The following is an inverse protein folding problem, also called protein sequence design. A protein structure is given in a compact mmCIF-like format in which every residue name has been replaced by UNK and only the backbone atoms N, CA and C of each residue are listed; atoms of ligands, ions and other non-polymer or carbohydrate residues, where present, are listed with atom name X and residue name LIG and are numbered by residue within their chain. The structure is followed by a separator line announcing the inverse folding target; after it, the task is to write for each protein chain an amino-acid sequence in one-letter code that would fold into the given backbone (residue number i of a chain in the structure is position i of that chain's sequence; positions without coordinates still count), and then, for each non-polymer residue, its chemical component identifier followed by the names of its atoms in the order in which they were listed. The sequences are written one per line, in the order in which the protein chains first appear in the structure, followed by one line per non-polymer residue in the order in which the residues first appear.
data_IF_594778754623
#
_entry.id   IF_594778754623
#
_cell.length_a   1.000
_cell.length_b   1.000
_cell.length_c   1.000
_cell.angle_alpha   90.00
_cell.angle_beta   90.00
_cell.angle_gamma   90.00
#
_symmetry.space_group_name_H-M   'P 1'
#
loop_
_entity.id
_entity.type
_entity.pdbx_description
1 polymer ?
#
# COMPACT_ATOMS: atom_id res chain seq x y z
N UNK A 1 -4.80 -17.40 20.19
CA UNK A 1 -4.79 -17.97 18.50
C UNK A 1 -3.88 -18.87 18.22
N UNK A 2 -4.43 -20.14 17.11
CA UNK A 2 -4.12 -20.95 17.05
C UNK A 2 -2.48 -20.92 16.35
N UNK A 3 -1.91 -19.65 15.67
CA UNK A 3 -1.10 -19.51 14.67
C UNK A 3 0.33 -18.95 15.62
N UNK A 4 0.52 -18.58 16.91
CA UNK A 4 1.11 -18.34 17.82
C UNK A 4 2.14 -20.06 18.58
N UNK A 5 3.20 -19.98 19.17
CA UNK A 5 3.22 -21.13 19.92
C UNK A 5 3.44 -20.77 21.32
N UNK A 6 3.13 -22.09 22.03
CA UNK A 6 2.51 -22.03 23.27
C UNK A 6 2.88 -21.05 24.36
N UNK A 7 3.92 -20.69 24.41
CA UNK A 7 5.06 -20.28 25.45
C UNK A 7 4.68 -18.88 25.30
N UNK A 8 3.94 -17.98 24.41
CA UNK A 8 3.66 -16.58 23.67
C UNK A 8 2.57 -16.47 24.46
N UNK A 9 2.33 -15.67 25.94
CA UNK A 9 1.06 -15.31 26.36
C UNK A 9 -0.46 -15.22 25.68
N UNK A 10 -1.39 -15.29 25.73
CA UNK A 10 -2.62 -15.26 25.02
C UNK A 10 -2.84 -13.52 24.89
N UNK A 11 -2.95 -13.06 26.14
CA UNK A 11 -3.24 -11.73 26.00
C UNK A 11 -1.96 -10.39 25.11
N UNK A 12 -1.24 -11.26 24.95
CA UNK A 12 0.24 -10.28 24.43
C UNK A 12 0.24 -10.72 22.33
N UNK A 13 -0.69 -11.92 22.18
CA UNK A 13 -0.40 -11.87 21.04
C UNK A 13 -1.68 -10.85 20.08
N UNK A 14 -2.01 -10.79 20.35
CA UNK A 14 -3.03 -9.41 19.27
C UNK A 14 -2.23 -8.22 19.53
N UNK A 15 -1.16 -7.89 19.99
CA UNK A 15 -0.78 -6.90 20.39
C UNK A 15 0.70 -6.98 19.29
N UNK A 16 0.99 -8.10 19.34
CA UNK A 16 2.64 -8.49 18.52
C UNK A 16 1.84 -8.19 17.07
N UNK A 17 0.49 -9.02 16.69
CA UNK A 17 0.04 -8.65 15.47
C UNK A 17 0.04 -7.09 15.07
N UNK A 18 -0.71 -6.53 15.92
CA UNK A 18 -1.12 -5.04 15.48
C UNK A 18 0.48 -3.96 15.19
N UNK A 19 1.47 -4.59 16.36
CA UNK A 19 2.68 -3.85 15.61
C UNK A 19 3.59 -4.10 14.95
N UNK A 20 3.34 -5.52 14.21
CA UNK A 20 3.98 -6.21 13.06
C UNK A 20 2.80 -5.64 11.85
N UNK A 21 1.54 -4.74 11.79
CA UNK A 21 0.57 -4.11 10.52
C UNK A 21 0.98 -3.05 10.75
N UNK A 22 1.71 -2.29 12.05
CA UNK A 22 1.78 -1.01 12.04
C UNK A 22 2.89 -0.77 11.41
N UNK A 23 4.00 -1.38 11.74
CA UNK A 23 5.72 -1.65 10.77
C UNK A 23 5.27 -2.09 9.67
N UNK A 24 4.40 -3.19 9.04
CA UNK A 24 4.06 -2.45 7.31
C UNK A 24 3.25 -1.33 6.65
N UNK A 25 2.64 -0.88 7.43
CA UNK A 25 2.00 0.27 7.05
C UNK A 25 2.90 1.86 7.45
N UNK A 26 4.17 1.74 8.05
CA UNK A 26 5.08 2.43 7.69
C UNK A 26 5.60 2.52 6.74
N UNK A 27 6.18 1.40 5.95
CA UNK A 27 6.64 1.20 5.01
C UNK A 27 6.32 1.75 3.43
N UNK A 28 6.63 2.25 2.52
CA UNK A 28 6.22 3.19 1.51
C UNK A 28 7.35 2.86 0.36
N UNK A 29 8.97 2.63 0.91
CA UNK A 29 9.60 2.71 -0.26
C UNK A 29 10.54 4.35 -0.60
N UNK A 30 9.40 5.63 -0.89
CA UNK A 30 9.32 6.71 -0.46
C UNK A 30 8.44 7.12 0.05
N UNK A 31 8.75 8.60 0.69
CA UNK A 31 8.05 8.74 1.69
C UNK A 31 7.50 10.67 1.70
N UNK A 32 6.10 11.10 1.46
CA UNK A 32 6.06 12.22 1.30
C UNK A 32 6.67 13.35 2.67
N UNK A 33 6.74 13.17 3.71
CA UNK A 33 7.46 14.09 4.69
C UNK A 33 8.89 14.59 4.32
N UNK A 34 9.36 13.91 3.42
CA UNK A 34 10.44 13.60 3.19
C UNK A 34 11.06 14.70 1.14
N UNK A 35 9.72 14.60 0.74
CA UNK A 35 9.47 14.86 -0.67
C UNK A 35 10.78 15.93 -1.00
N UNK A 36 10.79 17.00 0.13
CA UNK A 36 11.97 18.17 -0.49
C UNK A 36 13.19 17.58 -0.58
N UNK A 37 13.54 16.89 0.25
CA UNK A 37 14.89 16.38 0.14
C UNK A 37 15.26 15.69 -0.43
N UNK A 38 14.29 14.65 -0.96
CA UNK A 38 14.28 13.74 -2.13
C UNK A 38 14.86 14.13 -3.45
N UNK A 39 13.72 15.17 -3.96
CA UNK A 39 14.13 16.10 -5.03
C UNK A 39 15.52 16.43 -4.87
N UNK A 40 16.17 17.19 -4.19
CA UNK A 40 17.75 17.86 -3.91
C UNK A 40 18.28 16.43 -3.72
N UNK A 41 18.04 15.30 -3.21
CA UNK A 41 19.13 14.54 -3.01
C UNK A 41 19.61 13.76 -4.15
N UNK A 42 17.95 13.13 -4.72
CA UNK A 42 17.75 12.32 -5.80
C UNK A 42 17.94 12.79 -7.22
N UNK A 43 18.00 14.30 -6.93
CA UNK A 43 17.53 15.06 -8.54
C UNK A 43 16.70 14.65 -9.16
N UNK A 44 15.58 14.19 -8.86
CA UNK A 44 14.30 14.02 -9.04
C UNK A 44 13.67 14.79 -8.76
N UNK A 45 12.64 14.83 -10.13
CA UNK A 45 11.09 16.24 -10.06
C UNK A 45 10.02 15.60 -8.89
N UNK A 46 9.25 16.54 -8.38
CA UNK A 46 8.21 16.19 -7.55
C UNK A 46 7.40 14.79 -8.08
N UNK A 47 7.25 15.30 -9.39
CA UNK A 47 6.18 13.98 -10.34
C UNK A 47 7.01 12.91 -10.16
N UNK A 48 8.21 12.55 -10.38
CA UNK A 48 9.26 11.45 -10.04
C UNK A 48 8.67 10.37 -8.70
N UNK A 49 8.63 11.19 -7.69
CA UNK A 49 8.66 10.55 -6.81
C UNK A 49 7.29 10.66 -5.88
N UNK A 50 6.46 11.04 -6.32
CA UNK A 50 4.69 10.74 -6.38
C UNK A 50 4.15 9.75 -7.12
N UNK A 51 5.09 9.42 -7.91
CA UNK A 51 4.75 8.36 -9.12
C UNK A 51 5.25 7.18 -8.45
N UNK A 52 6.12 7.22 -7.82
CA UNK A 52 6.52 5.90 -6.99
C UNK A 52 5.90 5.43 -5.75
N UNK A 53 4.65 6.40 -5.20
CA UNK A 53 3.48 6.38 -4.20
C UNK A 53 2.20 5.84 -5.37
N UNK A 54 2.01 6.20 -5.91
CA UNK A 54 0.98 6.08 -6.61
C UNK A 54 1.57 4.16 -7.34
N UNK A 55 2.64 4.55 -7.54
CA UNK A 55 3.11 2.55 -7.90
C UNK A 55 2.76 1.86 -6.82
N UNK A 56 3.47 2.31 -5.58
CA UNK A 56 3.29 1.56 -3.98
C UNK A 56 1.61 1.43 -3.80
N UNK A 57 0.68 1.78 -4.35
CA UNK A 57 -0.64 2.11 -4.08
C UNK A 57 -1.50 0.88 -5.20
N UNK A 58 -0.78 1.47 -6.79
CA UNK A 58 -1.59 0.21 -7.33
C UNK A 58 -0.98 -1.53 -7.05
N UNK A 59 -0.16 -1.48 -6.43
CA UNK A 59 1.01 -2.66 -6.50
C UNK A 59 -0.27 -2.62 -4.65
N UNK A 60 -0.50 -2.17 -4.17
CA UNK A 60 -1.42 -2.79 -2.73
C UNK A 60 -2.79 -3.08 -3.41
N UNK A 61 -3.27 -2.19 -4.64
CA UNK A 61 -4.88 -2.64 -5.42
C UNK A 61 -4.77 -3.70 -5.85
N UNK A 62 -4.07 -3.97 -6.65
CA UNK A 62 -3.79 -5.00 -7.69
C UNK A 62 -3.52 -6.70 -6.81
N UNK A 63 -2.27 -6.15 -5.81
CA UNK A 63 -2.57 -7.71 -4.74
C UNK A 63 -3.54 -8.22 -3.62
N UNK A 64 -4.66 -6.57 -3.52
CA UNK A 64 -5.60 -7.09 -2.91
C UNK A 64 -7.02 -8.77 -3.28
N UNK A 65 -7.33 -8.71 -4.60
CA UNK A 65 -8.04 -9.43 -4.95
C UNK A 65 -6.95 -11.24 -4.61
N UNK A 66 -5.65 -10.98 -4.89
CA UNK A 66 -5.21 -12.16 -4.70
C UNK A 66 -4.75 -12.48 -3.01
N UNK A 67 -5.02 -11.53 -2.43
CA UNK A 67 -4.77 -12.14 -0.72
C UNK A 67 -5.65 -13.05 -0.10
N UNK A 68 -7.00 -13.32 -0.28
CA UNK A 68 -7.51 -14.55 0.24
C UNK A 68 -7.16 -15.87 -0.63
N UNK A 69 -6.60 -16.06 -1.94
CA UNK A 69 -6.16 -16.80 -3.01
C UNK A 69 -4.84 -17.53 -2.02
N UNK A 70 -3.53 -16.59 -1.80
CA UNK A 70 -2.46 -16.58 -1.25
C UNK A 70 -2.61 -17.40 0.62
N UNK A 71 -3.65 -16.47 1.16
CA UNK A 71 -3.95 -17.10 2.49
C UNK A 71 -4.19 -18.49 2.66
N UNK A 72 -4.89 -18.84 2.26
CA UNK A 72 -5.31 -20.54 1.82
C UNK A 72 -4.47 -21.51 1.40
N UNK A 73 -3.45 -21.00 0.14
CA UNK A 73 -2.62 -21.55 -0.09
C UNK A 73 -1.53 -21.77 0.54
N UNK A 74 -0.84 -20.63 1.04
CA UNK A 74 0.43 -20.93 1.99
C UNK A 74 -0.32 -20.65 3.51
N UNK A 75 0.94 -21.12 4.41
CA UNK A 75 0.94 -20.96 5.84
C UNK A 75 1.14 -19.15 6.18
N UNK A 76 0.33 -18.95 7.08
CA UNK A 76 0.31 -17.30 7.64
C UNK A 76 2.02 -17.21 7.85
N UNK A 77 2.87 -17.96 8.28
CA UNK A 77 4.37 -17.53 8.53
C UNK A 77 5.10 -17.35 7.41
N UNK A 78 4.43 -18.20 6.62
CA UNK A 78 5.89 -18.15 5.16
C UNK A 78 5.10 -16.65 4.49
N UNK A 79 3.52 -15.96 4.30
CA UNK A 79 3.40 -15.12 3.93
C UNK A 79 3.97 -13.88 4.69
N UNK A 80 3.85 -14.04 6.13
CA UNK A 80 4.62 -13.08 6.43
C UNK A 80 5.56 -12.84 6.19
N UNK A 81 6.40 -14.32 6.04
CA UNK A 81 8.15 -13.87 6.40
C UNK A 81 8.22 -13.52 4.55
N UNK A 82 7.69 -13.63 3.84
CA UNK A 82 7.98 -13.04 2.47
C UNK A 82 7.44 -11.69 2.14
N UNK A 83 6.19 -11.36 2.98
CA UNK A 83 6.04 -9.71 3.32
C UNK A 83 7.20 -9.34 3.54
N UNK A 84 7.64 -9.14 4.82
CA UNK A 84 8.48 -9.16 5.55
C UNK A 84 10.13 -8.80 4.90
N UNK A 85 10.41 -9.98 3.89
CA UNK A 85 11.87 -9.96 3.03
C UNK A 85 11.85 -9.27 2.58
N UNK A 86 10.55 -9.06 1.45
CA UNK A 86 9.96 -7.83 0.55
C UNK A 86 10.42 -6.79 0.55
N UNK A 87 9.52 -6.04 1.64
CA UNK A 87 9.40 -4.59 2.31
C UNK A 87 11.12 -4.39 2.60
N UNK A 88 11.84 -5.22 3.74
CA UNK A 88 13.61 -5.42 3.98
C UNK A 88 14.15 -5.09 2.55
N UNK A 89 13.83 -6.16 1.70
CA UNK A 89 14.76 -5.77 0.24
C UNK A 89 14.83 -4.43 -0.56
N UNK A 90 13.28 -4.10 -0.59
CA UNK A 90 12.93 -2.70 -1.52
C UNK A 90 13.81 -1.66 -0.71
N UNK A 91 13.42 -1.49 0.74
CA UNK A 91 13.95 -0.40 1.81
C UNK A 91 15.59 -0.17 1.36
N UNK A 92 16.51 -1.32 1.85
CA UNK A 92 17.58 -1.13 1.62
C UNK A 92 18.00 -0.77 -0.19
N UNK A 93 17.01 -1.23 -0.97
CA UNK A 93 17.64 -1.14 -2.20
C UNK A 93 17.23 0.27 -3.03
N UNK A 94 16.04 0.91 -2.50
CA UNK A 94 15.02 1.71 -3.25
C UNK A 94 16.08 2.96 -2.96
N UNK A 95 17.07 3.21 -1.87
CA UNK A 95 17.96 4.87 -2.02
C UNK A 95 18.80 4.72 -2.82
N UNK A 96 19.26 3.51 -3.36
CA UNK A 96 20.57 3.72 -4.51
C UNK A 96 20.14 3.70 -5.71
N UNK A 97 18.61 3.30 -6.19
CA UNK A 97 18.75 3.33 -7.57
C UNK A 97 18.16 4.79 -8.05
N UNK A 98 18.59 4.97 -9.43
CA UNK A 98 18.61 6.30 -10.25
C UNK A 98 17.69 6.14 -11.11
N UNK A 99 17.61 4.82 -11.36
CA UNK A 99 16.46 4.74 -12.74
C UNK A 99 15.48 4.51 -12.31
N UNK A 100 14.55 5.36 -12.49
CA UNK A 100 12.97 5.93 -12.19
C UNK A 100 12.37 4.59 -12.23
N UNK A 101 11.88 3.88 -13.98
CA UNK A 101 11.20 3.17 -14.04
C UNK A 101 11.36 1.83 -12.97
N UNK A 102 12.82 1.40 -13.02
CA UNK A 102 13.03 0.16 -11.56
C UNK A 102 12.59 0.90 -10.63
N UNK A 103 12.73 2.16 -9.65
CA UNK A 103 12.02 2.40 -8.31
C UNK A 103 10.37 2.44 -8.80
N UNK A 104 10.04 2.63 -9.54
CA UNK A 104 8.69 2.19 -9.92
C UNK A 104 7.84 0.88 -9.84
N UNK A 105 8.72 0.03 -10.04
CA UNK A 105 8.52 -1.68 -10.40
C UNK A 105 9.07 -1.83 -8.42
N UNK A 106 10.08 -1.24 -7.97
CA UNK A 106 10.19 -1.53 -6.51
C UNK A 106 9.50 -0.78 -5.69
N UNK A 107 8.51 -0.06 -5.90
CA UNK A 107 7.74 0.68 -5.14
C UNK A 107 6.12 -0.28 -5.52
N UNK A 108 6.03 -0.48 -6.41
CA UNK A 108 4.75 -1.08 -6.62
C UNK A 108 5.22 -2.45 -6.09
N UNK A 109 6.18 -3.48 -6.19
CA UNK A 109 6.30 -4.78 -5.49
C UNK A 109 6.34 -4.33 -3.89
N UNK A 110 7.16 -2.86 -3.08
CA UNK A 110 6.89 -2.93 -1.87
C UNK A 110 5.46 -2.92 -1.55
N UNK A 111 4.24 -2.57 -2.18
CA UNK A 111 3.32 -2.06 -1.71
C UNK A 111 2.39 -3.41 -1.75
N UNK A 112 2.72 -4.58 -3.04
CA UNK A 112 2.30 -5.80 -2.99
C UNK A 112 2.69 -6.20 -1.51
N UNK A 113 4.07 -6.16 -0.95
CA UNK A 113 4.21 -6.97 0.08
C UNK A 113 3.62 -6.30 1.43
N UNK A 114 3.50 -4.84 1.39
CA UNK A 114 2.66 -4.11 2.50
C UNK A 114 1.24 -4.65 2.98
N UNK A 115 0.67 -4.81 1.65
CA UNK A 115 -0.89 -5.46 1.87
C UNK A 115 -1.05 -6.52 2.40
N UNK A 116 -0.13 -7.61 2.03
CA UNK A 116 0.15 -9.22 2.29
C UNK A 116 0.74 -9.29 3.62
N UNK A 117 1.48 -7.88 4.39
CA UNK A 117 1.98 -8.36 5.70
C UNK A 117 0.78 -7.78 6.53
N UNK A 118 -0.01 -6.61 6.24
CA UNK A 118 -0.62 -6.09 6.95
C UNK A 118 -2.16 -6.73 6.99
N UNK A 119 -2.55 -7.45 5.69
CA UNK A 119 -3.93 -8.25 5.57
C UNK A 119 -3.69 -9.45 6.83
N UNK A 120 -2.22 -10.45 6.47
CA UNK A 120 -2.71 -11.03 7.61
C UNK A 120 -2.69 -11.37 8.97
N UNK A 121 -1.95 -10.11 8.78
CA UNK A 121 -1.81 -9.49 10.71
C UNK A 121 -3.51 -9.17 11.40
N UNK A 122 -3.92 -8.27 9.95
CA UNK A 122 -5.69 -7.70 10.70
C UNK A 122 -6.38 -9.07 10.84
N UNK A 123 -6.17 -10.01 9.24
CA UNK A 123 -7.39 -11.00 9.56
C UNK A 123 -6.88 -11.60 11.16
N UNK A 124 -6.41 -11.79 11.45
CA UNK A 124 -6.22 -12.61 12.86
C UNK A 124 -6.46 -11.62 13.77
N UNK A 125 -5.92 -10.81 13.92
CA UNK A 125 -6.55 -9.34 14.68
C UNK A 125 -8.08 -9.69 14.71
N UNK A 126 -8.93 -9.38 13.84
CA UNK A 126 -10.47 -9.11 13.51
C UNK A 126 -10.68 -11.01 14.39
N UNK A 127 -10.58 -12.30 14.01
CA UNK A 127 -10.89 -13.31 14.65
C UNK A 127 -10.75 -13.11 15.90
N UNK A 128 -9.97 -12.71 16.56
CA UNK A 128 -9.73 -12.20 17.66
C UNK A 128 -10.68 -11.37 18.45
N UNK A 129 -11.08 -10.40 18.23
CA UNK A 129 -11.54 -9.47 18.15
C UNK A 129 -13.47 -9.64 17.82
N UNK A 130 -13.88 -9.92 16.75
CA UNK A 130 -14.78 -10.64 16.42
C UNK A 130 -15.26 -12.11 16.23
N UNK A 131 -15.18 -12.70 17.00
CA UNK A 131 -15.18 -14.16 17.14
C UNK A 131 -16.85 -14.28 15.97
N UNK A 132 -17.45 -13.46 16.41
CA UNK A 132 -19.22 -14.12 15.48
C UNK A 132 -18.34 -13.41 14.00
N UNK A 133 -17.87 -12.44 13.67
CA UNK A 133 -17.34 -11.80 12.18
C UNK A 133 -18.19 -10.69 12.11
N UNK A 134 -18.55 -9.94 13.37
CA UNK A 134 -18.89 -8.81 13.20
C UNK A 134 -18.12 -7.95 12.50
N UNK A 135 -18.15 -7.59 11.30
CA UNK A 135 -17.38 -6.40 10.41
C UNK A 135 -17.46 -4.95 11.12
N UNK A 136 -18.73 -4.94 11.58
CA UNK A 136 -19.25 -3.19 11.67
C UNK A 136 -18.19 -2.71 12.99
N UNK A 137 -17.77 -4.02 13.51
CA UNK A 137 -16.90 -3.06 15.07
C UNK A 137 -15.71 -3.26 14.49
N UNK A 138 -15.01 -4.22 13.43
CA UNK A 138 -13.64 -4.29 13.27
C UNK A 138 -13.41 -2.91 12.31
N UNK A 139 -14.04 -3.26 11.58
CA UNK A 139 -13.60 -2.31 10.01
C UNK A 139 -13.47 -0.32 10.61
N UNK A 140 -14.35 0.18 11.23
CA UNK A 140 -13.59 1.45 12.72
C UNK A 140 -12.24 1.37 12.96
N UNK A 141 -12.07 0.35 14.05
CA UNK A 141 -10.64 -0.19 14.48
C UNK A 141 -9.55 0.01 13.33
N UNK A 142 -9.68 -0.74 12.41
CA UNK A 142 -9.14 -1.12 11.44
C UNK A 142 -8.62 0.52 10.60
N UNK A 143 -9.69 1.29 10.07
CA UNK A 143 -9.61 2.54 9.85
C UNK A 143 -8.36 3.14 11.03
N UNK A 144 -8.85 3.58 11.91
CA UNK A 144 -7.70 4.33 13.00
C UNK A 144 -6.24 3.59 13.09
N UNK A 145 -6.20 2.21 13.06
CA UNK A 145 -4.63 2.06 13.03
C UNK A 145 -4.14 2.36 11.02
N UNK A 146 -5.01 2.14 10.48
CA UNK A 146 -4.19 2.64 9.12
C UNK A 146 -3.84 4.25 8.85
N UNK A 147 -5.04 5.01 9.32
CA UNK A 147 -4.64 6.33 9.42
C UNK A 147 -3.78 6.88 10.20
N UNK A 148 -4.19 6.33 11.77
CA UNK A 148 -2.42 6.97 12.80
C UNK A 148 -1.62 6.44 12.54
N UNK A 149 -1.24 5.41 11.47
CA UNK A 149 0.27 4.54 10.80
C UNK A 149 0.42 5.69 9.80
N UNK A 150 -0.42 6.28 9.12
CA UNK A 150 0.03 7.22 8.04
C UNK A 150 0.62 8.49 8.38
N UNK A 151 -0.17 8.91 9.61
CA UNK A 151 0.40 9.90 9.94
C UNK A 151 1.53 9.79 11.15
N UNK A 152 2.02 8.40 11.55
CA UNK A 152 2.80 8.21 12.34
C UNK A 152 4.30 8.44 11.48
N UNK A 153 3.68 7.45 10.23
CA UNK A 153 5.18 7.65 9.30
C UNK A 153 5.15 8.92 8.99
N UNK A 154 4.32 9.79 8.52
CA UNK A 154 4.86 11.39 8.03
C UNK A 154 5.35 11.85 9.52
N UNK A 155 5.34 12.19 10.49
CA UNK A 155 5.76 12.53 11.83
C UNK A 155 7.01 11.72 11.77
N UNK A 156 7.25 10.61 11.57
CA UNK A 156 9.16 10.03 12.13
C UNK A 156 9.87 10.48 10.91
N UNK A 157 9.04 10.36 9.09
CA UNK A 157 9.88 10.70 8.20
C UNK A 157 10.49 12.00 8.35
N UNK A 158 9.66 13.21 8.22
CA UNK A 158 9.75 14.46 9.09
C UNK A 158 10.88 14.78 10.18
N UNK A 159 10.56 14.14 11.41
CA UNK A 159 11.25 14.03 12.23
C UNK A 159 13.06 13.40 11.56
N UNK A 160 12.54 12.19 11.34
CA UNK A 160 14.75 12.00 10.70
C UNK A 160 14.87 13.08 9.47
N UNK A 161 14.55 13.19 8.92
CA UNK A 161 14.35 14.65 7.71
C UNK A 161 15.05 15.47 8.56
N UNK A 162 14.42 16.15 9.53
CA UNK A 162 14.68 17.35 9.86
C UNK A 162 16.04 17.32 10.40
N UNK A 163 16.73 16.34 11.00
CA UNK A 163 17.64 15.84 12.28
C UNK A 163 19.09 15.57 11.53
N UNK A 164 18.51 14.48 10.34
CA UNK A 164 19.39 13.63 9.41
C UNK A 164 19.22 13.66 8.15
N UNK A 165 19.21 12.50 7.48
CA UNK A 165 18.74 12.52 5.88
C UNK A 165 17.67 11.57 5.39
N UNK A 166 16.87 11.54 4.63
CA UNK A 166 15.93 11.21 4.31
C UNK A 166 16.12 9.59 4.14
N UNK A 167 17.44 9.22 3.44
CA UNK A 167 17.39 7.68 3.77
C UNK A 167 17.51 6.98 4.91
N UNK A 168 17.60 7.74 6.27
CA UNK A 168 17.49 7.15 7.45
C UNK A 168 15.91 7.00 7.64
N UNK A 169 14.66 7.37 6.99
CA UNK A 169 13.56 6.30 6.99
C UNK A 169 13.79 5.02 6.48
N UNK A 170 14.10 5.14 5.51
CA UNK A 170 14.77 3.52 5.09
C UNK A 170 15.25 2.86 5.67
N UNK A 171 16.19 3.00 6.20
CA UNK A 171 16.71 2.31 7.02
C UNK A 171 15.91 2.20 8.64
N UNK A 172 15.30 2.91 8.95
CA UNK A 172 14.63 2.51 10.13
C UNK A 172 13.91 1.59 9.57
N UNK A 173 12.82 1.67 8.42
CA UNK A 173 11.91 0.48 8.26
C UNK A 173 12.74 -0.59 7.83
N UNK A 174 13.63 -0.64 7.51
CA UNK A 174 14.68 -2.13 7.39
C UNK A 174 14.91 -2.41 9.03
N UNK A 175 15.26 -1.81 9.36
CA UNK A 175 15.65 -2.34 11.14
C UNK A 175 14.32 -2.69 11.58
N UNK A 176 12.85 -2.17 12.12
CA UNK A 176 11.66 -2.55 11.99
C UNK A 176 11.35 -4.11 11.59
N UNK A 177 11.72 -4.18 10.30
CA UNK A 177 11.17 -5.29 9.25
C UNK A 177 12.56 -6.69 10.17
N UNK A 178 13.45 -6.24 10.04
CA UNK A 178 14.59 -7.90 10.61
C UNK A 178 13.92 -7.69 12.20
N UNK A 179 13.32 -6.56 13.38
CA UNK A 179 13.06 -7.24 14.31
C UNK A 179 11.52 -8.07 14.19
N UNK A 180 10.61 -7.81 12.97
CA UNK A 180 9.43 -8.20 12.81
C UNK A 180 10.06 -9.94 12.22
N UNK A 181 10.79 -10.01 11.98
CA UNK A 181 10.98 -11.33 11.11
C UNK A 181 11.95 -12.15 12.29
N UNK A 182 12.48 -11.51 13.07
CA UNK A 182 12.86 -12.02 14.34
C UNK A 182 11.59 -12.52 15.29
N UNK A 183 10.90 -11.36 15.58
CA UNK A 183 9.19 -12.07 16.38
C UNK A 183 8.64 -12.83 15.87
N UNK A 184 8.23 -13.06 14.33
CA UNK A 184 7.48 -14.06 13.60
C UNK A 184 7.96 -15.41 13.38
N UNK A 185 9.75 -15.20 13.71
CA UNK A 185 10.22 -16.41 13.49
C UNK A 185 10.25 -17.26 14.83
N UNK A 186 10.41 -16.59 15.97
CA UNK A 186 10.40 -16.94 17.24
C UNK A 186 8.48 -17.10 17.66
N UNK A 187 8.07 -16.22 17.68
CA UNK A 187 6.81 -16.20 18.01
C UNK A 187 5.62 -17.08 17.34
N UNK A 188 5.43 -17.36 16.19
CA UNK A 188 4.98 -17.53 14.82
C UNK A 188 5.64 -19.02 14.36
N UNK A 189 4.23 -19.77 14.41
CA UNK A 189 4.62 -21.25 13.71
C UNK A 189 3.72 -21.31 12.61
N UNK A 190 4.11 -22.09 11.77
CA UNK A 190 3.46 -22.91 10.39
C UNK A 190 1.88 -23.32 11.38
N UNK A 191 0.89 -22.03 10.60
CA UNK A 191 -0.68 -22.39 10.43
C UNK A 191 -1.14 -22.01 8.93
N UNK A 192 -1.79 -23.13 8.72
CA UNK A 192 -2.60 -23.05 7.63
C UNK A 192 -4.56 -23.01 7.90
N UNK A 193 -5.07 -22.67 6.81
CA UNK A 193 -6.80 -22.23 7.99
C UNK A 193 -7.57 -23.07 7.18
N UNK A 194 -7.31 -23.88 5.71
CA UNK A 194 -8.15 -24.61 4.90
C UNK A 194 -6.84 -25.51 4.24
N UNK A 195 -7.19 -26.48 3.38
CA UNK A 195 -6.69 -27.23 2.04
C UNK A 195 -6.06 -26.26 1.50
N UNK A 196 -5.27 -26.57 0.57
CA UNK A 196 -4.23 -25.83 -0.57
C UNK A 196 -5.79 -25.43 -1.65
N UNK A 197 -5.72 -24.43 -1.52
CA UNK A 197 -6.29 -23.68 -2.93
C UNK A 197 -5.36 -23.69 -3.97
N UNK A 198 -6.42 -24.06 -5.35
CA UNK A 198 -4.66 -24.05 -6.37
C UNK A 198 -4.97 -22.76 -6.98
N UNK A 199 -3.85 -22.02 -7.56
CA UNK A 199 -3.36 -21.05 -8.27
C UNK A 199 -3.37 -20.97 -9.63
N UNK A 200 -3.84 -22.36 -10.15
CA UNK A 200 -3.98 -22.20 -11.93
C UNK A 200 -5.30 -21.25 -12.13
N UNK A 201 -5.74 -21.06 -10.98
CA UNK A 201 -7.32 -20.36 -11.79
C UNK A 201 -7.13 -18.61 -11.36
N UNK A 202 -5.42 -18.13 -11.30
CA UNK A 202 -5.34 -16.66 -11.04
C UNK A 202 -5.49 -16.38 -12.49
N UNK A 203 -6.13 -15.01 -12.91
CA UNK A 203 -5.67 -14.41 -14.39
C UNK A 203 -4.85 -13.55 -13.82
N UNK A 204 -3.67 -14.12 -14.15
CA UNK A 204 -2.50 -13.14 -13.78
C UNK A 204 -2.10 -12.08 -15.22
N UNK A 205 -2.77 -12.32 -16.35
CA UNK A 205 -3.16 -11.30 -17.59
C UNK A 205 -3.95 -10.51 -16.96
N UNK A 206 -4.73 -10.90 -16.75
CA UNK A 206 -6.05 -9.41 -16.15
C UNK A 206 -5.48 -8.78 -15.21
N UNK A 207 -4.63 -9.34 -13.69
CA UNK A 207 -3.66 -8.37 -13.00
C UNK A 207 -2.93 -7.30 -13.73
N UNK A 208 -2.21 -7.62 -14.90
CA UNK A 208 -1.12 -7.05 -15.30
C UNK A 208 -2.14 -6.05 -16.33
N UNK A 209 -2.94 -6.58 -16.75
CA UNK A 209 -3.52 -5.09 -17.48
C UNK A 209 -3.92 -4.62 -16.52
N UNK A 210 -5.06 -4.68 -15.50
CA UNK A 210 -4.77 -4.05 -14.81
C UNK A 210 -4.56 -3.06 -14.17
N UNK A 211 -2.95 -3.90 -13.29
CA UNK A 211 -1.96 -2.51 -12.85
C UNK A 211 -1.74 -2.12 -13.64
N UNK A 212 -1.42 -1.95 -15.15
CA UNK A 212 -0.93 -1.28 -16.46
C UNK A 212 -1.72 0.07 -16.35
N UNK A 213 -3.22 -0.45 -16.10
CA UNK A 213 -4.47 0.66 -16.48
C UNK A 213 -4.29 1.78 -15.24
N UNK A 214 -3.89 1.35 -13.97
CA UNK A 214 -3.86 2.05 -12.86
C UNK A 214 -2.15 2.83 -12.88
N UNK A 215 -1.52 2.52 -13.85
CA UNK A 215 -0.14 3.27 -13.92
C UNK A 215 -0.23 3.98 -14.88
N UNK A 216 -0.93 3.73 -15.99
CA UNK A 216 -1.04 4.45 -17.33
C UNK A 216 -2.26 5.94 -16.44
N UNK A 217 -2.92 5.92 -15.86
CA UNK A 217 -3.87 6.93 -15.23
C UNK A 217 -3.12 7.53 -14.03
N UNK A 218 -2.46 7.18 -13.65
CA UNK A 218 -1.74 7.42 -12.81
C UNK A 218 -0.60 8.61 -12.95
N UNK A 219 -0.26 8.07 -13.79
CA UNK A 219 0.83 8.84 -14.90
C UNK A 219 0.15 10.44 -15.53
N UNK A 220 -1.32 9.72 -16.17
CA UNK A 220 -1.67 10.96 -16.61
C UNK A 220 -1.89 12.08 -15.80
N UNK A 221 -2.73 11.71 -14.56
CA UNK A 221 -2.86 12.79 -13.43
C UNK A 221 -1.66 13.36 -13.10
N UNK A 222 -0.28 13.06 -12.77
CA UNK A 222 0.76 13.04 -12.08
C UNK A 222 1.65 13.96 -13.09
N UNK A 223 1.75 13.97 -14.44
CA UNK A 223 2.54 14.27 -15.08
C UNK A 223 1.55 15.50 -16.39
N UNK A 224 0.35 15.49 -16.16
CA UNK A 224 -0.79 16.04 -16.62
C UNK A 224 -0.45 17.74 -16.98
N UNK A 225 0.02 17.76 -15.83
CA UNK A 225 0.50 20.08 -15.85
C UNK A 225 1.90 19.80 -16.01
N UNK A 226 2.65 18.80 -16.27
CA UNK A 226 4.10 19.16 -16.80
C UNK A 226 4.06 18.81 -18.25
N UNK A 227 3.41 18.25 -18.78
CA UNK A 227 2.86 18.13 -19.97
C UNK A 227 2.43 18.74 -21.09
N UNK A 228 1.31 20.00 -20.17
CA UNK A 228 0.48 21.24 -20.65
C UNK A 228 -0.54 20.12 -21.33
N UNK A 229 -1.76 19.13 -20.34
CA UNK A 229 -2.24 18.39 -20.52
C UNK A 229 -2.44 18.05 -22.16
N UNK A 230 -3.60 18.14 -22.66
CA UNK A 230 -4.20 17.71 -24.02
C UNK A 230 -3.31 18.44 -24.93
N UNK A 231 -2.49 19.49 -24.89
CA UNK A 231 -1.78 20.42 -25.76
C UNK A 231 -0.46 19.39 -26.39
N UNK A 232 0.01 18.53 -25.54
CA UNK A 232 0.90 17.61 -25.79
C UNK A 232 0.60 16.14 -26.62
N UNK A 233 1.45 15.88 -27.30
CA UNK A 233 1.47 14.53 -28.28
C UNK A 233 2.05 13.26 -27.55
N UNK A 234 2.35 13.68 -26.28
CA UNK A 234 2.42 12.49 -25.18
C UNK A 234 0.82 12.27 -24.48
N UNK A 235 0.71 13.03 -23.91
CA UNK A 235 -0.40 12.93 -23.22
C UNK A 235 -1.65 12.22 -24.31
N UNK A 236 -2.05 12.91 -25.07
CA UNK A 236 -2.87 12.76 -26.27
C UNK A 236 -2.83 10.79 -26.54
N UNK A 237 -1.68 10.37 -26.12
CA UNK A 237 -1.29 9.07 -27.08
C UNK A 237 -1.38 8.37 -25.78
N UNK A 238 -1.18 8.83 -24.59
CA UNK A 238 -1.22 8.02 -23.52
C UNK A 238 -2.65 7.62 -23.31
N UNK A 239 -3.73 8.92 -23.30
CA UNK A 239 -4.96 8.47 -23.58
C UNK A 239 -5.62 7.65 -23.89
N UNK A 240 -5.52 7.54 -25.71
CA UNK A 240 -5.39 6.44 -26.26
C UNK A 240 -5.29 5.51 -26.34
N UNK A 241 -3.74 5.35 -25.50
CA UNK A 241 -3.28 3.93 -24.66
C UNK A 241 -4.25 3.30 -23.34
N UNK A 242 -4.69 3.94 -22.47
CA UNK A 242 -5.95 3.80 -21.44
C UNK A 242 -6.84 3.65 -21.79
N UNK A 243 -7.82 4.33 -23.23
CA UNK A 243 -8.58 3.63 -23.40
C UNK A 243 -8.97 2.05 -24.21
N UNK A 244 -7.58 2.06 -24.65
CA UNK A 244 -7.37 1.21 -25.56
C UNK A 244 -6.90 -0.30 -24.50
N UNK A 245 -6.44 -0.26 -23.21
CA UNK A 245 -5.93 -1.19 -22.18
C UNK A 245 -7.43 -1.39 -21.50
N UNK A 246 -8.22 -0.36 -20.81
CA UNK A 246 -9.73 -0.05 -20.80
C UNK A 246 -10.23 -1.38 -21.05
N UNK A 247 -10.18 -1.70 -22.82
CA UNK A 247 -11.33 -1.86 -23.48
C UNK A 247 -10.75 -3.64 -23.00
N UNK A 248 -9.23 -3.58 -23.09
CA UNK A 248 -8.74 -4.92 -22.81
C UNK A 248 -9.00 -5.97 -21.78
N UNK A 249 -9.08 -4.95 -20.52
CA UNK A 249 -9.82 -5.12 -19.13
C UNK A 249 -11.14 -5.69 -19.27
N UNK A 250 -11.48 -5.10 -19.86
CA UNK A 250 -13.46 -5.13 -19.59
C UNK A 250 -13.48 -6.21 -20.34
N UNK A 251 -12.86 -6.40 -21.85
CA UNK A 251 -13.21 -7.56 -23.10
C UNK A 251 -12.76 -8.82 -22.15
N UNK A 252 -11.64 -8.79 -21.17
CA UNK A 252 -11.10 -9.94 -20.87
C UNK A 252 -11.91 -10.16 -19.20
N UNK A 253 -12.08 -9.19 -18.87
CA UNK A 253 -13.41 -9.80 -17.60
C UNK A 253 -14.07 -10.16 -17.98
N UNK A 254 -14.83 -9.76 -19.49
CA UNK A 254 -16.13 -10.45 -19.78
C UNK A 254 -16.36 -11.64 -20.51
N UNK A 255 -15.07 -12.12 -21.19
CA UNK A 255 -14.87 -13.49 -21.82
C UNK A 255 -14.34 -14.60 -20.88
N UNK A 256 -13.54 -14.37 -19.70
CA UNK A 256 -12.67 -15.82 -18.82
C UNK A 256 -13.78 -15.93 -18.22
N UNK A 257 -13.70 -17.25 -17.63
CA UNK A 257 -14.11 -17.68 -16.69
C UNK A 257 -14.05 -17.26 -15.22
N UNK A 258 -12.95 -17.22 -15.28
CA UNK A 258 -12.27 -16.37 -13.74
C UNK A 258 -11.39 -15.18 -14.03
N UNK A 259 -11.96 -14.29 -14.15
CA UNK A 259 -11.19 -12.67 -14.00
C UNK A 259 -10.71 -12.62 -12.99
N UNK A 260 -9.55 -11.11 -13.21
CA UNK A 260 -9.34 -11.04 -12.20
C UNK A 260 -10.22 -10.16 -10.94
N UNK A 261 -10.84 -9.24 -11.80
CA UNK A 261 -12.05 -8.74 -11.14
C UNK A 261 -13.46 -9.58 -11.85
N UNK A 262 -14.51 -9.98 -10.24
CA UNK A 262 -15.74 -10.64 -11.21
C UNK A 262 -16.70 -9.65 -11.41
N UNK A 263 -17.22 -9.47 -12.59
CA UNK A 263 -18.11 -8.61 -13.37
C UNK A 263 -19.51 -8.51 -12.15
N UNK A 264 -19.81 -9.69 -11.94
CA UNK A 264 -21.20 -9.93 -10.82
C UNK A 264 -20.42 -8.83 -9.61
N UNK A 265 -19.82 -8.43 -8.75
CA UNK A 265 -19.44 -7.36 -8.40
C UNK A 265 -20.69 -5.87 -8.66
N UNK A 266 -20.59 -5.59 -9.48
CA UNK A 266 -20.69 -4.62 -10.18
C UNK A 266 -22.72 -4.61 -10.20
N UNK A 267 -23.11 -5.93 -10.18
CA UNK A 267 -24.82 -5.85 -9.96
C UNK A 267 -24.99 -5.95 -8.67
N UNK A 268 -24.47 -5.63 -7.77
CA UNK A 268 -24.63 -5.30 -6.16
C UNK A 268 -25.07 -3.42 -6.27
N UNK A 269 -26.58 -3.43 -5.65
CA UNK A 269 -27.24 -2.05 -5.75
C UNK A 269 -26.72 -1.24 -4.92
N UNK A 270 -25.92 -1.88 -3.97
CA UNK A 270 -25.31 -1.04 -2.80
C UNK A 270 -23.52 -0.59 -3.04
N UNK A 271 -23.12 -1.25 -4.14
CA UNK A 271 -21.88 -1.07 -4.08
C UNK A 271 -21.12 0.15 -5.06
N UNK A 272 -21.71 0.48 -6.30
CA UNK A 272 -21.61 2.04 -6.58
C UNK A 272 -21.83 3.28 -5.98
N UNK A 273 -23.02 3.43 -5.12
CA UNK A 273 -23.29 4.62 -3.96
C UNK A 273 -22.12 4.46 -2.81
N UNK A 274 -21.64 3.69 -2.50
CA UNK A 274 -20.77 3.02 -1.22
C UNK A 274 -19.56 3.53 -1.92
N UNK A 275 -19.09 3.24 -3.33
CA UNK A 275 -17.52 3.79 -4.13
C UNK A 275 -17.83 5.35 -4.06
N UNK A 276 -18.88 5.34 -4.55
CA UNK A 276 -19.10 7.02 -4.36
C UNK A 276 -19.07 7.87 -3.20
N UNK A 277 -19.48 7.35 -2.44
CA UNK A 277 -19.70 8.11 -0.67
C UNK A 277 -17.79 7.75 -0.50
N UNK A 278 -17.13 6.88 -0.48
CA UNK A 278 -15.77 6.56 0.37
C UNK A 278 -15.16 7.76 -0.88
N UNK A 279 -14.80 7.34 -2.29
CA UNK A 279 -14.00 8.35 -3.20
C UNK A 279 -14.57 9.71 -2.36
N UNK A 280 -15.67 9.94 -2.30
CA UNK A 280 -15.88 11.51 -1.72
C UNK A 280 -15.41 12.20 -0.51
N UNK A 281 -15.83 10.76 0.86
CA UNK A 281 -14.76 11.24 2.30
C UNK A 281 -13.33 11.12 1.68
N UNK A 282 -13.16 10.59 1.43
CA UNK A 282 -11.26 10.80 0.90
C UNK A 282 -10.99 11.67 0.09
N UNK A 283 -11.58 12.25 -0.69
CA UNK A 283 -11.17 13.57 -1.25
C UNK A 283 -11.37 14.88 -0.61
N UNK A 284 -12.65 15.22 0.09
CA UNK A 284 -12.64 15.59 1.23
C UNK A 284 -11.36 15.91 2.20
N UNK A 285 -11.08 14.74 2.75
CA UNK A 285 -10.08 14.36 3.78
C UNK A 285 -8.53 14.59 2.93
N UNK A 286 -8.33 13.91 1.51
CA UNK A 286 -7.42 15.09 0.90
C UNK A 286 -7.39 16.18 0.57
N UNK A 287 -8.06 16.94 0.53
CA UNK A 287 -8.52 18.12 0.34
C UNK A 287 -7.83 18.99 1.58
N UNK A 288 -8.57 18.34 2.99
CA UNK A 288 -8.60 19.51 4.15
C UNK A 288 -6.76 19.49 4.75
N UNK A 289 -6.44 17.91 4.42
CA UNK A 289 -5.09 17.79 4.75
C UNK A 289 -3.93 18.87 3.97
N UNK A 290 -3.99 19.04 2.50
CA UNK A 290 -3.33 19.77 1.68
C UNK A 290 -3.68 21.84 2.27
N UNK A 291 -5.06 22.03 2.46
CA UNK A 291 -5.63 23.05 3.16
C UNK A 291 -4.62 23.36 4.51
N UNK A 292 -4.47 22.26 5.02
CA UNK A 292 -3.76 22.47 6.44
C UNK A 292 -2.26 22.90 6.03
N UNK A 293 -1.80 21.99 5.59
CA UNK A 293 -0.64 22.34 5.11
C UNK A 293 -0.03 23.87 4.64
N UNK A 294 -0.65 24.39 3.18
CA UNK A 294 -0.34 25.42 3.35
C UNK A 294 -1.04 26.52 4.17
N UNK A 295 -1.72 26.23 5.11
CA UNK A 295 -2.36 27.37 6.22
C UNK A 295 -1.69 27.20 6.91
N UNK A 296 -0.64 26.47 7.73
CA UNK A 296 0.36 26.13 8.83
C UNK A 296 1.63 27.15 8.34
N UNK A 297 2.12 26.22 7.32
CA UNK A 297 3.18 26.83 6.06
C UNK A 297 3.73 28.25 5.73
N UNK A 298 2.21 28.48 4.74
CA UNK A 298 2.70 29.64 4.45
C UNK A 298 1.97 31.15 4.48
N UNK A 299 0.82 30.95 5.47
CA UNK A 299 0.23 31.57 6.62
C UNK A 299 0.45 32.12 7.93
N UNK A 300 0.93 30.57 8.56
CA UNK A 300 1.30 30.68 10.18
C UNK A 300 3.15 30.98 10.44
N UNK A 301 3.50 30.44 9.23
CA UNK A 301 4.97 29.89 8.90
C UNK A 301 5.46 29.48 9.83
N UNK A 302 4.75 28.33 10.27
CA UNK A 302 5.83 26.96 11.14
C UNK A 302 6.48 26.36 10.48
N UNK A 303 7.49 26.10 10.90
CA UNK A 303 8.57 25.46 10.44
C UNK A 303 7.74 23.51 10.09
N UNK A 304 8.26 22.90 9.25
CA UNK A 304 7.50 21.77 8.85
C UNK A 304 7.47 20.64 9.88
N UNK A 305 7.95 21.01 10.89
CA UNK A 305 8.40 19.95 12.14
C UNK A 305 6.99 20.25 12.81
N UNK A 306 6.68 21.41 13.20
CA UNK A 306 5.64 21.82 13.88
C UNK A 306 4.29 21.96 13.44
N UNK A 307 4.27 21.94 11.80
CA UNK A 307 3.14 21.80 11.08
C UNK A 307 2.82 20.08 11.03
N UNK A 308 3.45 19.47 11.26
CA UNK A 308 2.65 17.94 11.25
C UNK A 308 2.73 17.45 12.60
N UNK A 309 2.58 18.05 13.62
CA UNK A 309 2.65 17.72 15.21
C UNK A 309 1.04 18.25 15.73
#
# INVERSE_FOLDING_TARGET
MPMFRSFVPRKIQPWIYLFIAITFQLSGGVYLGALNQMIGGMALMREDILMCMYANLAGMAIYFPLLFRMKFRFTNKTLLTSAALGVLVCNLIAPHITFLPLLWLICFIEGMCKIQGTFECMSNIQLWMTPKRDFTVFFPWLHIVVLGSIQLSDLITTYLMYHYHWTYMNLFIAGLMIIVLLIQTICVKHFRFMRKFPLFGIDWLGAALWAALLAEIAFLFNYGDWYDWWNSPVIRQLSVAILITLFFCIWRMLTIRHPFLEPKMWSYRYLLPLLGLITLVEAFLATEHVLEEVFYEEVMKYEELISVQ
#
